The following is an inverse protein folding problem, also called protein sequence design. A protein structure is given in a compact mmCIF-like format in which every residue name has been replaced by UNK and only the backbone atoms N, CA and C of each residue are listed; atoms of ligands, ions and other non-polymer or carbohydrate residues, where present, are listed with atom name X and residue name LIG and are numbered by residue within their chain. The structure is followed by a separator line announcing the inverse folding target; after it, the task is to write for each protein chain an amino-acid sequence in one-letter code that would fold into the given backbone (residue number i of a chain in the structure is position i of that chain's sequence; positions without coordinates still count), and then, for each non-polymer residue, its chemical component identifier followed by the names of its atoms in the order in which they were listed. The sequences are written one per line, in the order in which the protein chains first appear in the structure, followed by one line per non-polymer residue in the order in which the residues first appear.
data_IF_571081909008
#
_entry.id   IF_571081909008
#
_cell.length_a   1.000
_cell.length_b   1.000
_cell.length_c   1.000
_cell.angle_alpha   90.00
_cell.angle_beta   90.00
_cell.angle_gamma   90.00
#
_symmetry.space_group_name_H-M   'P 1'
#
loop_
_entity.id
_entity.type
_entity.pdbx_description
1 polymer ?
#
# COMPACT_ATOMS: atom_id res chain seq x y z
N UNK A 1 -23.35 -14.37 -14.21
CA UNK A 1 -22.35 -13.03 -13.76
C UNK A 1 -21.76 -12.55 -15.14
N UNK A 2 -21.60 -11.59 -15.24
CA UNK A 2 -20.29 -10.83 -15.83
C UNK A 2 -19.18 -11.11 -15.91
N UNK A 3 -18.14 -11.77 -16.40
CA UNK A 3 -16.91 -11.90 -16.44
C UNK A 3 -16.02 -10.70 -15.60
N UNK A 4 -15.62 -10.99 -14.70
CA UNK A 4 -14.83 -9.57 -13.44
C UNK A 4 -13.88 -8.47 -14.47
N UNK A 5 -13.14 -9.46 -15.40
CA UNK A 5 -12.79 -9.10 -16.65
C UNK A 5 -13.61 -7.65 -17.32
N UNK A 6 -14.31 -8.29 -17.82
CA UNK A 6 -15.46 -7.10 -18.31
C UNK A 6 -15.98 -6.19 -17.97
N UNK A 7 -16.03 -5.48 -16.47
CA UNK A 7 -16.19 -4.59 -15.49
C UNK A 7 -15.93 -3.53 -16.33
N UNK A 8 -17.13 -2.58 -16.44
CA UNK A 8 -16.56 -1.24 -16.75
C UNK A 8 -16.56 -0.52 -15.89
N UNK A 9 -15.44 0.27 -15.78
CA UNK A 9 -14.77 1.11 -14.76
C UNK A 9 -15.80 2.43 -14.53
N UNK A 10 -16.19 2.70 -15.33
CA UNK A 10 -17.28 3.86 -15.19
C UNK A 10 -18.71 3.50 -14.41
N UNK A 11 -18.99 2.82 -14.32
CA UNK A 11 -19.68 1.95 -13.32
C UNK A 11 -19.80 2.38 -11.92
N UNK A 12 -18.36 2.16 -11.58
CA UNK A 12 -17.49 3.09 -10.65
C UNK A 12 -17.29 4.05 -10.05
N UNK A 13 -18.51 4.91 -10.84
CA UNK A 13 -18.22 6.07 -10.64
C UNK A 13 -19.38 7.20 -9.61
N UNK A 14 -18.73 8.36 -9.04
CA UNK A 14 -19.87 8.79 -8.01
C UNK A 14 -19.27 10.23 -8.51
N UNK A 15 -19.88 11.42 -7.56
CA UNK A 15 -19.77 12.89 -7.82
C UNK A 15 -18.85 13.21 -6.45
N UNK A 16 -17.47 13.34 -6.57
CA UNK A 16 -16.76 13.20 -5.65
C UNK A 16 -16.36 15.14 -5.42
N UNK A 17 -16.85 16.31 -5.04
CA UNK A 17 -16.23 17.69 -5.40
C UNK A 17 -15.06 17.92 -4.61
N UNK A 18 -14.29 19.04 -4.79
CA UNK A 18 -12.61 19.36 -4.58
C UNK A 18 -13.29 19.23 -2.81
N UNK A 19 -14.49 20.33 -2.13
CA UNK A 19 -14.37 20.57 -1.10
C UNK A 19 -14.61 19.20 -0.35
N UNK A 20 -14.56 17.83 -0.79
CA UNK A 20 -14.77 16.65 -0.17
C UNK A 20 -13.51 16.30 0.49
N UNK A 21 -12.74 17.06 -0.38
CA UNK A 21 -11.55 15.96 -0.44
C UNK A 21 -10.27 16.58 0.57
N UNK A 22 -10.35 15.95 1.76
CA UNK A 22 -9.21 16.74 2.32
C UNK A 22 -7.80 16.77 2.31
N UNK A 23 -7.25 18.19 2.41
CA UNK A 23 -6.41 18.21 2.11
C UNK A 23 -5.19 18.18 2.96
N UNK A 24 -5.50 18.27 4.41
CA UNK A 24 -4.76 18.13 5.54
C UNK A 24 -5.74 17.28 6.75
N UNK A 25 -5.12 16.78 7.10
CA UNK A 25 -5.75 15.64 8.51
C UNK A 25 -6.51 16.95 10.01
N UNK A 26 -7.04 16.02 10.54
CA UNK A 26 -7.98 16.91 11.62
C UNK A 26 -6.56 16.89 12.16
N UNK A 27 -6.43 17.92 13.76
CA UNK A 27 -5.61 18.23 14.69
C UNK A 27 -4.90 17.08 15.43
N UNK A 28 -6.51 16.39 15.64
CA UNK A 28 -6.60 15.29 16.66
C UNK A 28 -6.99 14.03 15.54
N UNK A 29 -6.08 13.52 15.00
CA UNK A 29 -6.53 12.14 14.35
C UNK A 29 -8.02 11.39 13.82
N UNK A 30 -7.94 10.69 15.59
CA UNK A 30 -9.24 10.19 15.81
C UNK A 30 -10.37 10.23 16.45
N UNK A 31 -10.31 12.02 16.01
CA UNK A 31 -11.72 12.58 15.98
C UNK A 31 -12.11 12.84 15.00
N UNK A 32 -11.41 12.01 13.75
CA UNK A 32 -12.52 12.00 12.61
C UNK A 32 -13.47 11.28 12.33
N UNK A 33 -14.43 11.22 11.49
CA UNK A 33 -15.87 10.55 11.22
C UNK A 33 -15.61 8.91 11.19
N UNK A 34 -16.53 7.95 12.12
CA UNK A 34 -16.33 6.95 11.37
C UNK A 34 -17.81 5.95 10.85
N UNK A 35 -17.89 6.06 9.54
CA UNK A 35 -19.48 5.35 8.85
C UNK A 35 -18.85 4.12 9.57
N UNK A 36 -20.07 3.69 9.74
CA UNK A 36 -20.33 2.01 10.03
C UNK A 36 -21.12 1.19 9.06
N UNK A 37 -20.52 0.63 8.35
CA UNK A 37 -21.44 -0.43 7.25
C UNK A 37 -21.70 -1.86 8.31
N UNK A 38 -22.69 -1.76 8.79
CA UNK A 38 -22.88 -3.54 9.02
C UNK A 38 -24.19 -4.28 8.59
N UNK A 39 -23.77 -5.40 8.21
CA UNK A 39 -24.76 -6.28 7.35
C UNK A 39 -26.17 -5.48 6.76
N UNK A 40 -25.60 -4.62 5.56
CA UNK A 40 -26.08 -3.73 5.03
C UNK A 40 -26.82 -2.25 5.66
N UNK A 41 -26.54 -2.18 6.72
CA UNK A 41 -27.14 -0.90 7.76
C UNK A 41 -25.77 0.06 7.15
N UNK A 42 -26.60 1.23 7.50
CA UNK A 42 -25.27 2.27 7.29
C UNK A 42 -25.13 3.68 8.86
N UNK A 43 -24.48 3.83 9.63
CA UNK A 43 -24.42 4.59 10.68
C UNK A 43 -23.38 5.59 10.16
N UNK A 44 -23.27 6.56 11.39
CA UNK A 44 -21.80 7.02 11.66
C UNK A 44 -21.64 7.30 13.26
N UNK A 45 -20.46 7.32 13.27
CA UNK A 45 -19.63 7.33 14.93
C UNK A 45 -19.04 8.33 14.91
N UNK A 46 -17.47 8.37 15.72
CA UNK A 46 -16.38 8.85 15.59
C UNK A 46 -15.39 7.81 15.97
N UNK A 47 -14.21 8.00 15.29
CA UNK A 47 -13.17 7.15 14.92
C UNK A 47 -12.31 6.48 16.66
N UNK A 48 -12.64 7.03 17.63
CA UNK A 48 -12.09 6.46 18.88
C UNK A 48 -13.29 5.91 19.16
N UNK A 49 -14.68 5.86 18.62
CA UNK A 49 -15.27 4.84 19.22
C UNK A 49 -15.23 3.30 18.34
N UNK A 50 -14.31 2.74 17.11
CA UNK A 50 -13.89 1.88 16.58
C UNK A 50 -13.76 0.75 17.47
N UNK A 51 -13.10 0.65 18.61
CA UNK A 51 -12.70 -0.64 19.79
C UNK A 51 -14.58 -1.41 19.92
N UNK A 52 -15.83 -0.56 19.77
CA UNK A 52 -16.91 -0.79 20.70
C UNK A 52 -17.61 -1.12 19.45
N UNK A 53 -17.02 -1.56 18.05
CA UNK A 53 -17.73 -2.58 17.40
C UNK A 53 -17.18 -3.91 17.03
N UNK A 54 -15.99 -3.93 17.65
CA UNK A 54 -15.00 -5.16 17.56
C UNK A 54 -15.44 -5.61 19.03
N UNK A 55 -15.46 -7.26 18.54
CA UNK A 55 -15.30 -8.50 19.91
C UNK A 55 -13.81 -8.57 19.85
N UNK A 56 -13.69 -9.38 21.75
CA UNK A 56 -12.45 -9.68 22.40
C UNK A 56 -12.19 -10.72 21.46
N UNK A 57 -10.82 -11.31 21.25
CA UNK A 57 -10.52 -11.87 20.88
C UNK A 57 -9.72 -11.92 19.23
N UNK A 58 -10.75 -10.52 18.20
CA UNK A 58 -10.34 -10.68 17.41
C UNK A 58 -8.96 -10.51 16.89
N UNK A 59 -8.45 -10.84 15.41
CA UNK A 59 -7.08 -10.04 15.26
C UNK A 59 -7.33 -8.67 14.39
N UNK A 60 -6.66 -8.05 14.36
CA UNK A 60 -6.80 -7.04 13.45
C UNK A 60 -5.23 -6.97 13.06
N UNK A 61 -5.43 -6.54 11.62
CA UNK A 61 -3.82 -6.67 10.95
C UNK A 61 -3.58 -5.19 10.61
N UNK A 62 -2.07 -4.62 10.32
CA UNK A 62 -1.78 -3.15 10.16
C UNK A 62 -0.77 -3.43 9.49
N UNK A 63 -0.90 -2.38 8.25
CA UNK A 63 0.98 -2.21 7.58
C UNK A 63 1.63 -1.04 7.83
N UNK A 64 2.52 -1.66 8.24
CA UNK A 64 4.10 -1.08 9.08
C UNK A 64 4.71 -0.11 8.16
N UNK A 65 4.38 -0.56 7.08
CA UNK A 65 5.23 0.71 5.97
C UNK A 65 5.51 1.85 6.45
N UNK A 66 6.30 2.64 6.02
CA UNK A 66 6.92 4.10 6.47
C UNK A 66 7.37 4.85 4.60
N UNK A 67 6.35 5.67 4.73
CA UNK A 67 6.63 6.85 3.37
C UNK A 67 8.38 6.86 3.50
N UNK A 68 8.62 7.23 2.42
CA UNK A 68 10.28 7.24 1.96
C UNK A 68 10.15 8.55 1.27
N UNK A 69 11.18 9.77 1.19
CA UNK A 69 11.14 10.64 0.10
C UNK A 69 11.91 10.66 -0.63
N UNK A 70 10.77 9.85 -1.82
CA UNK A 70 11.39 8.87 -2.78
C UNK A 70 10.96 10.11 -4.08
N UNK A 71 11.18 11.40 -4.05
CA UNK A 71 11.22 12.47 -5.15
C UNK A 71 12.40 13.31 -5.13
N UNK A 72 13.30 12.62 -6.06
CA UNK A 72 14.40 13.81 -6.48
C UNK A 72 14.19 14.55 -7.46
N UNK A 73 14.96 15.40 -6.92
CA UNK A 73 15.38 16.82 -7.93
C UNK A 73 16.82 16.93 -8.16
N UNK A 74 17.40 16.74 -9.91
CA UNK A 74 17.91 17.34 -10.75
C UNK A 74 17.77 19.03 -11.22
N UNK A 75 18.66 19.52 -11.49
CA UNK A 75 19.16 20.59 -12.36
C UNK A 75 19.80 20.44 -13.71
N UNK A 76 19.62 20.38 -14.54
CA UNK A 76 20.24 20.60 -15.67
C UNK A 76 21.29 21.58 -15.83
N UNK A 77 22.55 21.75 -16.73
CA UNK A 77 23.13 22.81 -17.06
C UNK A 77 22.27 24.11 -17.75
N UNK A 78 21.39 23.69 -18.01
CA UNK A 78 20.12 24.52 -19.18
C UNK A 78 19.49 24.94 -17.69
N UNK A 79 19.59 25.06 -16.65
CA UNK A 79 18.21 25.27 -15.50
C UNK A 79 16.81 24.39 -15.86
N UNK A 80 16.82 23.74 -16.34
CA UNK A 80 16.01 22.75 -16.28
C UNK A 80 15.83 21.70 -15.44
N UNK A 81 14.61 21.83 -14.61
CA UNK A 81 14.25 20.95 -13.31
C UNK A 81 13.73 19.46 -13.63
N UNK A 82 14.53 18.47 -13.72
CA UNK A 82 14.22 17.15 -14.17
C UNK A 82 13.72 16.46 -12.52
N UNK A 83 12.66 15.62 -12.55
CA UNK A 83 12.12 15.36 -11.16
C UNK A 83 12.41 13.40 -11.40
N UNK A 84 13.07 12.91 -10.55
CA UNK A 84 12.84 11.64 -10.61
C UNK A 84 12.17 11.13 -9.46
N UNK A 85 11.31 10.55 -9.22
CA UNK A 85 10.68 9.49 -8.74
C UNK A 85 10.53 8.32 -8.59
N UNK A 86 11.42 7.37 -7.24
CA UNK A 86 11.49 5.97 -7.13
C UNK A 86 10.46 5.38 -6.86
N UNK A 87 10.12 3.88 -7.41
CA UNK A 87 8.91 3.66 -7.30
C UNK A 87 9.15 2.40 -6.32
N UNK A 88 9.95 1.82 -7.17
CA UNK A 88 10.61 0.43 -6.78
C UNK A 88 11.83 0.06 -6.40
N UNK A 89 12.80 -0.55 -6.49
CA UNK A 89 14.06 -1.00 -6.00
C UNK A 89 14.65 -2.22 -7.01
N UNK A 90 15.42 -2.60 -8.01
CA UNK A 90 15.66 -3.17 -9.03
C UNK A 90 17.07 -3.58 -8.26
N UNK A 91 18.62 -3.06 -8.25
CA UNK A 91 19.43 -3.81 -8.18
C UNK A 91 20.03 -3.22 -6.69
N UNK A 92 20.19 -3.85 -5.60
CA UNK A 92 19.36 -5.08 -5.34
C UNK A 92 17.65 -4.64 -5.62
N UNK A 93 17.35 -5.62 -5.71
CA UNK A 93 15.66 -5.67 -5.35
C UNK A 93 15.22 -5.95 -4.06
N UNK A 94 15.59 -5.85 -3.40
CA UNK A 94 15.01 -6.05 -1.67
C UNK A 94 15.59 -4.81 -1.56
N UNK A 95 14.25 -4.03 -0.74
CA UNK A 95 14.65 -2.53 -0.15
C UNK A 95 15.56 -2.43 0.64
N UNK A 96 15.68 -3.07 1.86
CA UNK A 96 16.22 -3.23 3.34
C UNK A 96 17.64 -3.25 2.61
N UNK A 97 18.39 -4.11 1.59
CA UNK A 97 19.68 -4.10 1.43
C UNK A 97 20.03 -3.03 -0.38
N UNK A 98 18.54 -2.46 -0.47
CA UNK A 98 19.15 -1.42 -1.56
C UNK A 98 19.40 0.01 -0.98
N UNK A 99 18.69 -0.04 0.45
CA UNK A 99 18.51 1.38 1.10
C UNK A 99 20.08 1.27 2.20
N UNK A 100 20.73 0.03 2.27
CA UNK A 100 21.75 0.17 2.34
C UNK A 100 23.04 -0.16 1.70
N UNK A 101 22.69 0.25 0.52
CA UNK A 101 23.84 0.35 -0.69
C UNK A 101 24.51 1.66 -0.50
N UNK A 102 25.79 1.49 -0.40
CA UNK A 102 26.74 2.94 -0.46
C UNK A 102 27.81 3.84 -1.22
N UNK A 103 27.33 3.24 -2.75
CA UNK A 103 28.30 3.50 -3.63
C UNK A 103 26.90 3.46 -5.18
N UNK A 104 25.85 2.99 -5.13
CA UNK A 104 25.39 2.65 -6.31
C UNK A 104 24.15 1.78 -5.78
N UNK A 105 22.73 2.29 -6.50
CA UNK A 105 21.64 1.09 -6.69
C UNK A 105 21.09 1.59 -7.79
N UNK A 106 19.95 0.68 -8.13
CA UNK A 106 19.52 0.72 -9.41
C UNK A 106 17.73 0.52 -9.04
N UNK A 107 17.13 1.63 -9.35
CA UNK A 107 15.82 1.96 -9.30
C UNK A 107 14.68 1.81 -10.60
N UNK A 108 13.35 1.70 -10.66
CA UNK A 108 12.76 2.12 -11.61
C UNK A 108 11.84 3.41 -11.09
N UNK A 109 12.14 4.18 -11.84
CA UNK A 109 11.42 5.84 -11.46
C UNK A 109 10.71 6.45 -12.20
N UNK A 110 9.65 7.26 -12.09
CA UNK A 110 7.95 7.94 -13.17
C UNK A 110 9.39 9.08 -13.03
N UNK A 111 9.93 9.32 -14.38
CA UNK A 111 10.56 11.09 -14.81
C UNK A 111 9.50 12.10 -14.86
N UNK A 112 9.95 13.37 -14.12
CA UNK A 112 9.25 14.52 -14.61
C UNK A 112 9.72 14.99 -15.62
N UNK A 113 9.24 16.35 -16.66
CA UNK A 113 9.99 16.80 -17.16
C UNK A 113 10.73 15.77 -18.25
N UNK A 114 10.81 14.47 -18.45
CA UNK A 114 11.13 13.71 -19.20
C UNK A 114 11.77 14.22 -21.07
N UNK A 115 11.16 15.01 -21.41
CA UNK A 115 11.59 15.53 -23.11
C UNK A 115 12.82 16.31 -22.61
N UNK A 116 13.23 17.07 -21.41
CA UNK A 116 14.10 17.50 -21.12
C UNK A 116 15.13 16.84 -21.18
N UNK A 117 15.66 15.25 -20.64
CA UNK A 117 16.36 14.76 -20.47
C UNK A 117 16.68 13.09 -21.62
N UNK A 118 17.15 13.58 -22.24
CA UNK A 118 16.97 12.62 -23.89
C UNK A 118 18.41 11.89 -23.33
N UNK A 119 19.59 12.05 -23.03
CA UNK A 119 20.85 11.51 -22.96
C UNK A 119 21.38 12.31 -21.37
N UNK A 120 22.61 11.58 -21.39
CA UNK A 120 23.44 12.10 -19.96
C UNK A 120 22.95 11.75 -18.84
N UNK A 121 24.29 12.19 -18.21
CA UNK A 121 24.28 11.99 -16.69
C UNK A 121 23.78 13.17 -16.00
N UNK A 122 22.66 13.34 -14.72
CA UNK A 122 22.39 13.97 -13.87
C UNK A 122 23.03 14.46 -12.33
N UNK A 123 23.73 14.96 -12.03
CA UNK A 123 24.16 15.40 -10.77
C UNK A 123 24.09 16.48 -9.87
N UNK A 124 23.92 16.19 -8.40
CA UNK A 124 23.88 17.13 -7.97
C UNK A 124 23.95 17.20 -6.59
N UNK A 125 24.93 17.87 -5.72
CA UNK A 125 25.72 17.84 -4.76
C UNK A 125 24.40 18.44 -3.61
N UNK A 126 24.66 17.76 -2.65
CA UNK A 126 24.42 17.64 -1.59
C UNK A 126 25.15 17.36 -0.19
N UNK A 127 24.36 17.83 0.87
CA UNK A 127 25.30 17.65 2.08
C UNK A 127 24.70 16.82 3.34
N UNK A 128 25.38 15.61 3.19
CA UNK A 128 24.58 14.50 3.84
C UNK A 128 25.74 14.14 4.98
N UNK A 129 25.20 13.61 6.40
CA UNK A 129 25.99 13.78 7.31
C UNK A 129 27.16 14.64 7.30
N UNK A 130 27.34 16.11 7.47
CA UNK A 130 28.47 17.02 7.13
C UNK A 130 29.54 17.01 6.19
N UNK A 131 29.03 15.77 4.90
CA UNK A 131 29.93 15.00 3.86
C UNK A 131 29.30 16.24 2.27
N UNK A 132 30.02 16.50 1.96
CA UNK A 132 29.68 17.18 0.41
C UNK A 132 29.51 16.18 -0.31
N UNK A 133 28.43 15.56 -0.86
CA UNK A 133 28.34 14.09 -1.93
C UNK A 133 27.97 14.89 -2.81
N UNK A 134 28.36 14.03 -3.95
CA UNK A 134 27.68 14.30 -5.88
C UNK A 134 26.70 13.25 -6.05
N UNK A 135 25.63 13.40 -5.65
CA UNK A 135 24.74 12.42 -6.41
C UNK A 135 24.11 12.37 -7.91
N UNK A 136 24.38 11.39 -8.40
CA UNK A 136 24.45 11.06 -10.00
C UNK A 136 23.28 9.98 -10.44
N UNK A 137 22.74 10.30 -11.43
CA UNK A 137 21.47 9.60 -11.93
C UNK A 137 21.62 9.34 -13.35
N UNK A 138 21.81 7.84 -14.08
CA UNK A 138 21.73 7.47 -15.53
C UNK A 138 20.54 7.09 -15.70
N UNK A 139 20.11 7.27 -16.89
CA UNK A 139 18.81 6.75 -17.43
C UNK A 139 19.25 5.32 -18.10
N UNK A 140 18.64 4.18 -17.75
CA UNK A 140 18.74 3.08 -18.59
C UNK A 140 17.47 2.57 -19.39
N UNK A 141 17.03 1.48 -19.21
CA UNK A 141 15.72 1.11 -20.28
C UNK A 141 14.90 1.16 -19.48
N UNK A 142 13.90 1.01 -20.27
CA UNK A 142 12.06 1.83 -20.30
C UNK A 142 11.29 0.94 -19.99
N UNK A 143 10.59 0.42 -19.12
CA UNK A 143 9.78 -0.64 -18.77
C UNK A 143 8.29 -0.02 -18.80
N UNK A 144 7.57 0.18 -19.81
CA UNK A 144 6.60 0.97 -19.76
C UNK A 144 6.14 2.27 -19.70
N UNK A 145 5.62 2.62 -18.74
CA UNK A 145 5.50 4.18 -17.89
C UNK A 145 7.27 4.84 -17.15
N UNK A 146 7.94 3.54 -16.57
CA UNK A 146 8.66 3.47 -15.41
C UNK A 146 10.52 3.72 -16.19
N UNK A 147 11.32 3.94 -15.83
CA UNK A 147 12.57 3.86 -16.31
C UNK A 147 13.35 3.51 -15.79
N UNK A 148 14.15 3.03 -15.79
CA UNK A 148 15.46 2.16 -15.04
C UNK A 148 16.37 3.29 -14.71
N UNK A 149 16.36 3.64 -13.53
CA UNK A 149 18.11 4.40 -13.14
C UNK A 149 18.96 3.74 -12.30
N UNK A 150 20.39 3.81 -12.83
CA UNK A 150 21.23 3.92 -11.92
C UNK A 150 21.60 5.47 -11.08
N UNK A 151 21.96 4.99 -9.77
CA UNK A 151 22.33 6.00 -8.74
C UNK A 151 23.67 5.81 -8.48
N UNK A 152 24.33 6.83 -8.41
CA UNK A 152 26.22 6.57 -8.03
C UNK A 152 25.86 7.82 -6.73
N UNK A 153 27.10 7.38 -6.30
CA UNK A 153 27.54 8.72 -5.25
C UNK A 153 29.14 8.14 -4.83
N UNK A 154 29.84 9.44 -4.40
CA UNK A 154 30.85 9.74 -4.04
C UNK A 154 31.53 9.38 -2.70
N UNK A 155 31.27 8.90 -1.88
CA UNK A 155 31.39 7.93 -0.73
C UNK A 155 30.98 7.05 0.22
N UNK A 156 31.61 5.87 0.39
CA UNK A 156 31.26 4.23 0.54
C UNK A 156 30.67 4.51 2.07
N UNK A 157 30.12 5.17 3.08
CA UNK A 157 30.11 5.50 3.99
C UNK A 157 28.64 5.97 4.57
N UNK A 158 28.29 6.88 2.97
CA UNK A 158 26.56 7.05 2.99
C UNK A 158 25.89 6.01 2.44
N UNK A 159 24.64 5.83 3.02
CA UNK A 159 23.90 4.60 2.41
C UNK A 159 22.40 5.23 1.36
N UNK A 160 22.18 4.57 0.79
CA UNK A 160 21.37 5.37 -0.44
C UNK A 160 19.44 6.05 0.76
N UNK A 161 18.91 4.86 1.94
CA UNK A 161 18.78 5.52 2.60
C UNK A 161 19.12 6.90 3.04
N UNK A 162 20.17 7.41 3.58
CA UNK A 162 20.41 8.87 3.91
C UNK A 162 20.29 9.90 2.99
N UNK A 163 20.64 9.41 1.46
CA UNK A 163 20.47 10.66 0.60
C UNK A 163 19.31 10.41 0.20
N UNK A 164 18.34 9.63 0.54
CA UNK A 164 16.52 10.19 0.08
C UNK A 164 16.24 10.83 1.11
N UNK A 165 16.61 10.73 2.46
CA UNK A 165 16.25 11.85 3.82
C UNK A 165 17.13 13.08 3.49
N UNK A 166 17.92 13.38 2.33
CA UNK A 166 18.12 14.27 2.53
C UNK A 166 18.05 15.36 1.41
N UNK A 167 17.67 14.42 0.25
CA UNK A 167 17.78 15.09 -1.48
C UNK A 167 16.06 14.79 -1.78
N UNK A 168 15.23 14.31 -0.86
CA UNK A 168 14.43 13.69 -1.70
C UNK A 168 13.05 14.63 -0.98
N UNK A 169 12.28 14.32 -1.70
CA UNK A 169 10.90 15.31 -0.63
C UNK A 169 10.23 13.95 -1.09
N UNK A 170 8.89 14.15 -0.11
CA UNK A 170 8.15 13.25 0.57
C UNK A 170 6.80 13.26 -0.45
N UNK A 171 6.40 12.24 -0.99
CA UNK A 171 5.44 11.94 -1.98
C UNK A 171 4.38 11.96 -1.57
N UNK A 172 3.81 13.09 -1.48
CA UNK A 172 2.05 13.30 -1.47
C UNK A 172 0.96 13.32 -2.66
N UNK A 173 0.09 12.70 -2.40
CA UNK A 173 -0.90 12.35 -3.72
C UNK A 173 -1.44 13.38 -4.53
N UNK A 174 -1.39 13.21 -5.47
CA UNK A 174 -1.51 14.52 -6.77
C UNK A 174 -2.89 15.24 -6.54
N UNK A 175 -4.06 14.28 -5.49
CA UNK A 175 -5.50 15.18 -5.66
C UNK A 175 -5.31 16.07 -4.56
N UNK A 176 -4.42 15.97 -3.74
CA UNK A 176 -4.36 17.02 -2.05
C UNK A 176 -4.24 18.27 -3.06
N UNK A 177 -3.98 18.43 -4.24
CA UNK A 177 -3.48 19.54 -4.86
C UNK A 177 -3.33 20.93 -4.26
N UNK A 178 -1.74 20.30 -3.63
CA UNK A 178 -0.65 21.52 -3.07
C UNK A 178 0.82 21.07 -2.90
N UNK A 179 1.64 21.51 -2.81
CA UNK A 179 3.10 21.12 -2.19
C UNK A 179 2.83 20.10 -1.29
N UNK A 180 4.18 19.53 -1.39
CA UNK A 180 4.25 18.81 0.36
C UNK A 180 4.78 19.94 1.38
N UNK A 181 4.38 19.53 2.38
CA UNK A 181 4.82 20.79 3.89
C UNK A 181 5.61 19.89 4.65
N UNK A 182 6.50 20.51 5.77
CA UNK A 182 7.48 20.06 6.45
C UNK A 182 6.60 19.52 7.54
N UNK A 183 5.50 19.22 8.11
CA UNK A 183 4.34 18.70 8.94
C UNK A 183 3.98 17.21 7.69
N UNK A 184 3.91 17.05 7.00
CA UNK A 184 3.65 15.80 6.04
C UNK A 184 4.48 14.99 6.25
N UNK A 185 5.87 15.18 6.54
CA UNK A 185 7.18 13.91 7.23
C UNK A 185 6.31 13.73 8.50
N UNK A 186 5.61 14.23 9.50
CA UNK A 186 5.20 13.22 10.68
C UNK A 186 3.32 12.86 9.93
N UNK A 187 2.78 13.64 9.44
CA UNK A 187 1.07 13.37 9.57
C UNK A 187 0.80 12.72 8.24
N UNK A 188 1.53 12.75 7.68
CA UNK A 188 1.62 11.69 6.24
C UNK A 188 2.05 10.54 7.11
N UNK A 189 2.08 10.00 7.64
CA UNK A 189 2.60 8.49 8.58
C UNK A 189 1.49 8.24 9.73
N UNK A 190 1.89 7.13 9.87
CA UNK A 190 1.20 6.31 10.74
C UNK A 190 2.12 6.36 12.51
N UNK A 191 1.48 6.24 13.34
CA UNK A 191 2.11 5.81 14.74
C UNK A 191 3.00 4.83 15.14
N UNK A 192 2.53 3.79 14.25
CA UNK A 192 3.12 2.38 13.66
C UNK A 192 3.98 1.87 13.34
N UNK A 193 4.22 2.82 12.08
CA UNK A 193 5.24 2.81 10.98
C UNK A 193 6.81 2.84 11.25
N UNK A 194 7.08 1.75 10.82
CA UNK A 194 8.74 1.03 11.23
C UNK A 194 9.09 1.23 9.98
N UNK A 195 9.06 0.09 8.94
CA UNK A 195 9.55 -0.09 7.64
C UNK A 195 9.87 0.69 6.57
N UNK A 196 10.81 1.67 6.58
CA UNK A 196 10.92 2.09 5.36
C UNK A 196 10.72 1.59 4.15
N UNK A 197 10.26 2.17 3.06
CA UNK A 197 10.35 1.20 1.74
C UNK A 197 8.87 1.64 1.12
N UNK A 198 7.96 2.80 1.23
CA UNK A 198 6.92 2.67 0.74
C UNK A 198 6.96 4.34 0.17
N UNK A 199 6.15 4.49 -0.58
CA UNK A 199 5.98 5.40 -1.71
C UNK A 199 4.70 6.16 -1.74
N UNK A 200 3.42 5.58 -0.77
CA UNK A 200 2.55 5.84 -0.28
C UNK A 200 1.97 5.67 1.29
N UNK A 201 1.09 6.39 1.80
CA UNK A 201 1.08 5.65 3.32
C UNK A 201 -0.25 5.06 3.17
N UNK A 202 -0.39 3.72 4.28
CA UNK A 202 -1.36 3.18 4.62
C UNK A 202 -2.28 4.14 5.16
N UNK A 203 -3.18 4.95 4.26
CA UNK A 203 -3.74 6.07 5.09
C UNK A 203 -5.05 5.70 5.96
N UNK A 204 -5.65 4.59 5.78
CA UNK A 204 -6.37 4.09 6.88
C UNK A 204 -5.87 4.04 8.05
N UNK A 205 -4.57 3.52 8.31
CA UNK A 205 -4.03 3.43 9.84
C UNK A 205 -3.30 4.91 9.87
N UNK A 206 -3.97 6.17 9.27
CA UNK A 206 -3.62 7.37 10.46
C UNK A 206 -4.39 7.58 10.99
N UNK A 207 -5.55 7.53 11.69
CA UNK A 207 -6.83 7.82 12.28
C UNK A 207 -6.09 6.98 13.49
N UNK A 208 -5.60 5.83 13.69
CA UNK A 208 -5.04 5.22 14.69
C UNK A 208 -4.08 5.71 15.65
N UNK A 209 -4.48 6.59 16.60
CA UNK A 209 -3.41 7.54 17.98
C UNK A 209 -3.22 6.40 18.32
N UNK A 210 -1.95 6.46 19.35
CA UNK A 210 -1.83 5.60 21.00
C UNK A 210 -3.10 5.55 21.40
N UNK A 211 -3.97 6.14 21.94
CA UNK A 211 -5.00 6.33 22.42
C UNK A 211 -5.76 5.60 22.02
N UNK A 212 -6.30 5.00 20.87
CA UNK A 212 -7.19 4.39 19.88
C UNK A 212 -6.13 2.85 19.67
N UNK A 213 -5.18 2.59 19.84
CA UNK A 213 -4.14 1.89 20.16
C UNK A 213 -4.72 0.83 21.36
N UNK A 214 -4.29 1.69 22.38
CA UNK A 214 -4.59 1.34 24.04
C UNK A 214 -6.13 0.99 24.26
N UNK A 215 -6.98 1.58 23.47
CA UNK A 215 -8.07 1.62 23.73
C UNK A 215 -8.42 -0.29 23.03
N UNK A 216 -8.22 -0.54 22.32
CA UNK A 216 -7.98 -1.66 21.56
C UNK A 216 -7.39 -3.10 22.66
N UNK A 217 -5.94 -2.60 22.93
CA UNK A 217 -5.19 -3.53 23.70
C UNK A 217 -6.52 -4.37 25.00
N UNK A 218 -6.60 -3.09 25.82
CA UNK A 218 -7.57 -3.13 26.99
C UNK A 218 -9.27 -3.65 26.34
N UNK A 219 -9.75 -3.75 25.26
CA UNK A 219 -10.44 -4.53 25.05
C UNK A 219 -10.33 -6.09 24.45
N UNK A 220 -9.28 -6.26 24.41
CA UNK A 220 -8.35 -7.88 24.30
C UNK A 220 -8.43 -8.11 22.61
N UNK A 221 -8.51 -6.94 22.03
CA UNK A 221 -8.16 -6.91 20.38
C UNK A 221 -6.65 -7.81 20.09
N UNK A 222 -6.47 -8.68 19.65
CA UNK A 222 -5.04 -8.72 19.35
C UNK A 222 -4.89 -8.12 18.12
N UNK A 223 -3.74 -7.92 18.05
CA UNK A 223 -2.80 -7.00 17.44
C UNK A 223 -1.31 -7.18 16.58
N UNK A 224 -1.67 -7.73 14.87
CA UNK A 224 -0.23 -7.91 14.40
C UNK A 224 0.08 -6.92 13.26
N UNK A 225 1.36 -7.06 13.14
CA UNK A 225 1.70 -6.38 11.97
C UNK A 225 2.24 -7.05 10.60
N UNK A 226 2.33 -6.05 9.46
CA UNK A 226 2.87 -6.84 8.09
C UNK A 226 3.09 -5.65 7.40
N UNK A 227 4.45 -5.93 6.16
CA UNK A 227 5.39 -4.95 5.28
C UNK A 227 4.43 -5.02 3.79
N UNK A 228 3.34 -4.33 3.08
CA UNK A 228 3.10 -4.23 1.94
C UNK A 228 3.99 -3.16 1.45
N UNK A 229 5.01 -3.04 0.76
CA UNK A 229 5.91 -1.31 0.23
C UNK A 229 5.03 -1.29 -1.05
N UNK A 230 4.09 -0.04 -0.82
CA UNK A 230 3.38 0.34 -2.13
C UNK A 230 3.93 1.74 -2.63
N UNK A 231 4.18 1.08 -3.88
CA UNK A 231 4.69 2.19 -5.21
C UNK A 231 3.99 3.13 -6.04
N UNK A 232 4.26 3.93 -6.46
CA UNK A 232 3.12 5.41 -6.98
C UNK A 232 2.07 4.55 -8.18
N UNK A 233 2.44 3.38 -8.32
CA UNK A 233 1.02 2.63 -9.00
C UNK A 233 -0.61 3.19 -8.57
N UNK A 234 -0.61 2.83 -6.78
CA UNK A 234 -1.44 3.49 -6.21
C UNK A 234 -2.53 4.90 -6.61
N UNK A 235 -1.05 5.64 -7.24
CA UNK A 235 -2.09 6.91 -7.26
C UNK A 235 -2.33 6.91 -8.55
N UNK A 236 -2.34 5.93 -9.80
CA UNK A 236 -2.83 5.88 -11.37
C UNK A 236 -4.40 5.28 -11.03
N UNK A 237 -5.04 6.51 -11.89
CA UNK A 237 -6.54 6.64 -12.13
C UNK A 237 -6.32 5.22 -13.45
N UNK A 238 -7.76 4.84 -13.19
CA UNK A 238 -7.45 3.32 -14.52
C UNK A 238 -8.23 4.17 -15.47
N UNK A 239 -7.38 3.77 -16.43
CA UNK A 239 -6.93 4.42 -17.78
C UNK A 239 -8.40 3.33 -18.85
N UNK A 240 -8.27 2.58 -18.72
CA UNK A 240 -8.92 1.52 -19.51
C UNK A 240 -10.68 1.51 -19.26
N UNK A 241 -11.64 1.53 -20.23
CA UNK A 241 -12.52 0.94 -20.33
C UNK A 241 -13.24 -0.26 -19.41
N UNK A 242 -12.66 -1.17 -19.87
CA UNK A 242 -12.33 -2.24 -18.75
C UNK A 242 -11.39 -2.27 -17.78
N UNK A 243 -11.76 -3.31 -16.84
CA UNK A 243 -10.90 -3.82 -15.78
C UNK A 243 -9.77 -4.58 -16.63
N UNK A 244 -9.99 -5.41 -17.48
CA UNK A 244 -9.30 -6.30 -18.22
C UNK A 244 -7.62 -5.68 -18.62
N UNK A 245 -7.90 -4.08 -19.08
CA UNK A 245 -7.07 -3.25 -19.56
C UNK A 245 -6.31 -2.89 -18.49
N UNK A 246 -6.43 -2.99 -17.42
CA UNK A 246 -5.70 -2.53 -16.26
C UNK A 246 -4.41 -2.95 -15.58
N UNK A 247 -3.28 -3.02 -15.86
CA UNK A 247 -2.23 -3.66 -15.15
C UNK A 247 -2.23 -3.12 -13.72
N UNK A 248 -2.26 -4.17 -12.87
CA UNK A 248 -1.72 -3.90 -11.35
C UNK A 248 -0.14 -3.98 -11.32
N UNK A 249 0.41 -3.02 -10.54
CA UNK A 249 1.71 -3.12 -10.08
C UNK A 249 2.06 -3.93 -9.33
N UNK A 250 3.30 -4.69 -9.20
CA UNK A 250 3.59 -5.51 -8.50
C UNK A 250 3.90 -4.75 -7.26
N UNK A 251 3.21 -5.42 -5.68
CA UNK A 251 3.66 -4.97 -4.86
C UNK A 251 4.86 -6.21 -4.08
N UNK A 252 5.51 -5.49 -3.05
CA UNK A 252 6.39 -6.36 -1.95
C UNK A 252 5.77 -6.55 -0.67
N UNK A 253 6.26 -7.92 -0.34
CA UNK A 253 5.25 -8.54 1.04
C UNK A 253 6.33 -8.76 1.79
N UNK A 254 6.53 -8.42 3.19
CA UNK A 254 6.78 -9.01 4.28
C UNK A 254 6.01 -9.48 5.26
N UNK A 255 6.18 -11.14 6.03
CA UNK A 255 5.28 -11.26 7.04
C UNK A 255 5.84 -11.83 7.77
N UNK A 256 5.90 -11.83 9.07
CA UNK A 256 6.64 -12.77 9.90
C UNK A 256 6.16 -13.93 10.06
N UNK A 257 6.86 -15.19 10.33
CA UNK A 257 6.70 -16.67 10.93
C UNK A 257 5.37 -16.37 11.92
N UNK A 258 5.38 -15.70 13.13
CA UNK A 258 4.57 -14.85 14.38
C UNK A 258 3.40 -14.47 13.58
N UNK A 259 3.42 -13.64 12.58
CA UNK A 259 1.90 -13.17 12.48
C UNK A 259 1.04 -14.64 11.37
N UNK A 260 2.13 -15.39 10.43
CA UNK A 260 1.36 -16.50 10.01
C UNK A 260 0.84 -17.27 11.13
N UNK A 261 1.29 -17.64 12.34
CA UNK A 261 1.03 -18.54 13.43
C UNK A 261 -0.58 -17.99 13.86
N UNK A 262 -0.08 -16.78 14.43
CA UNK A 262 -1.42 -15.93 15.34
C UNK A 262 -2.65 -16.15 14.17
N UNK A 263 -2.31 -15.65 12.41
CA UNK A 263 -3.87 -16.04 11.71
C UNK A 263 -4.12 -17.20 11.79
N UNK A 264 -3.26 -18.27 11.77
CA UNK A 264 -3.57 -19.98 12.05
C UNK A 264 -4.95 -19.90 13.39
N UNK A 265 -3.91 -19.31 14.10
CA UNK A 265 -5.19 -19.01 15.64
C UNK A 265 -5.77 -18.61 15.95
N UNK A 266 -6.18 -17.95 14.69
CA UNK A 266 -7.66 -16.98 14.65
C UNK A 266 -8.41 -17.63 13.47
N UNK A 267 -8.09 -19.14 13.10
CA UNK A 267 -9.31 -19.73 12.11
C UNK A 267 -8.43 -18.94 10.75
N UNK A 268 -7.40 -18.73 10.60
CA UNK A 268 -7.39 -17.71 9.04
C UNK A 268 -8.56 -16.79 9.26
N UNK A 269 -8.57 -15.79 10.20
CA UNK A 269 -9.62 -14.75 9.91
C UNK A 269 -9.18 -13.39 10.76
N UNK A 270 -9.34 -12.35 9.91
CA UNK A 270 -8.87 -11.18 10.71
C UNK A 270 -9.56 -9.70 10.03
N UNK A 271 -9.08 -8.53 11.04
CA UNK A 271 -9.90 -7.42 10.19
C UNK A 271 -8.67 -6.97 9.95
N UNK A 272 -8.46 -6.50 8.66
CA UNK A 272 -7.54 -5.60 7.89
C UNK A 272 -7.58 -3.62 7.75
N UNK A 273 -6.55 -3.65 8.12
CA UNK A 273 -6.46 -1.78 8.58
C UNK A 273 -6.29 -1.04 7.16
N UNK A 274 -6.78 -1.06 6.33
CA UNK A 274 -6.47 -0.62 5.17
C UNK A 274 -6.04 -1.51 3.97
N UNK A 275 -6.73 -1.03 2.39
CA UNK A 275 -6.42 -2.19 1.26
C UNK A 275 -5.39 -2.67 0.97
N UNK A 276 -4.43 -1.99 1.31
CA UNK A 276 -2.81 -2.83 1.36
C UNK A 276 -2.46 -3.70 2.64
N UNK A 277 -3.37 -3.84 3.45
CA UNK A 277 -3.67 -5.03 4.57
C UNK A 277 -4.01 -6.54 3.70
N UNK A 278 -5.65 -5.90 3.32
CA UNK A 278 -6.32 -6.24 2.55
C UNK A 278 -5.27 -7.16 1.73
N UNK A 279 -4.89 -6.31 0.74
CA UNK A 279 -4.08 -7.42 -0.66
C UNK A 279 -3.26 -8.54 -0.14
N UNK A 280 -2.50 -7.90 0.88
CA UNK A 280 -1.75 -8.59 1.86
C UNK A 280 -2.21 -10.02 2.48
N UNK A 281 -2.89 -9.36 2.96
CA UNK A 281 -3.78 -10.83 3.85
C UNK A 281 -4.28 -12.07 2.65
N UNK A 282 -4.86 -11.10 1.48
CA UNK A 282 -5.83 -12.27 0.77
C UNK A 282 -5.00 -12.95 -0.39
N UNK A 283 -3.42 -12.32 -0.22
CA UNK A 283 -2.92 -13.29 -1.23
C UNK A 283 -1.58 -14.28 -0.27
N UNK A 284 -1.77 -13.93 0.93
CA UNK A 284 -1.11 -15.14 1.73
C UNK A 284 -1.94 -16.28 1.24
N UNK A 285 -3.51 -16.53 1.38
CA UNK A 285 -3.85 -17.73 0.84
C UNK A 285 -3.34 -17.70 -0.30
N UNK A 286 -3.47 -17.06 -1.66
CA UNK A 286 -2.91 -17.85 -2.98
C UNK A 286 -1.56 -18.16 -2.80
N UNK A 287 -0.52 -17.10 -2.00
CA UNK A 287 0.75 -17.94 -1.50
C UNK A 287 1.03 -19.49 -1.13
N UNK A 288 0.18 -19.70 0.09
CA UNK A 288 -0.25 -21.43 0.41
C UNK A 288 -0.78 -22.06 -0.99
N UNK A 289 -1.67 -21.77 -1.76
CA UNK A 289 -1.87 -22.71 -2.79
C UNK A 289 -0.52 -22.72 -3.62
N UNK A 290 -0.06 -21.95 -3.96
CA UNK A 290 1.28 -22.32 -4.98
C UNK A 290 2.36 -22.98 -4.52
N UNK A 291 2.43 -22.69 -3.05
CA UNK A 291 3.38 -24.03 -2.27
C UNK A 291 2.95 -25.23 -2.11
N UNK A 292 1.29 -25.31 -2.13
CA UNK A 292 0.50 -26.51 -2.37
C UNK A 292 0.65 -27.31 -3.37
N UNK A 293 0.93 -27.03 -4.68
CA UNK A 293 1.48 -27.17 -5.87
C UNK A 293 2.65 -27.36 -5.99
N UNK A 294 4.04 -26.36 -5.96
CA UNK A 294 5.05 -26.79 -5.79
C UNK A 294 5.33 -26.61 -4.28
N UNK A 295 5.92 -27.53 -3.85
CA UNK A 295 6.65 -26.99 -2.15
C UNK A 295 7.97 -26.85 -2.45
N UNK A 296 8.42 -26.96 -3.26
CA UNK A 296 9.87 -26.29 -3.36
C UNK A 296 9.86 -25.32 -4.43
N UNK A 297 9.36 -24.39 -4.57
CA UNK A 297 9.38 -22.95 -5.49
C UNK A 297 9.63 -21.80 -4.07
N UNK A 298 11.15 -21.49 -5.09
CA UNK A 298 11.87 -20.29 -4.68
C UNK A 298 10.73 -19.22 -4.52
N UNK A 299 11.41 -18.31 -3.47
CA UNK A 299 10.79 -17.10 -2.99
C UNK A 299 10.22 -15.80 -4.19
N UNK A 300 11.00 -15.78 -5.29
CA UNK A 300 10.90 -14.88 -6.40
C UNK A 300 9.33 -15.90 -7.47
N UNK A 301 9.16 -17.30 -7.10
CA UNK A 301 8.02 -18.06 -8.10
C UNK A 301 7.12 -18.08 -6.80
N UNK A 302 7.06 -17.74 -5.51
CA UNK A 302 5.67 -17.42 -4.92
C UNK A 302 5.66 -15.48 -5.38
N UNK A 303 5.12 -15.92 -6.36
CA UNK A 303 4.33 -14.24 -6.88
C UNK A 303 2.83 -14.33 -7.21
N UNK A 304 1.69 -13.98 -6.32
CA UNK A 304 0.63 -13.82 -6.74
C UNK A 304 0.08 -12.88 -8.10
N UNK A 305 -0.41 -13.50 -8.73
CA UNK A 305 -0.42 -12.83 -10.43
C UNK A 305 -1.95 -12.31 -10.10
N UNK A 306 -2.15 -11.21 -10.96
CA UNK A 306 -3.34 -10.26 -11.07
C UNK A 306 -4.43 -10.97 -10.58
N UNK A 307 -4.58 -12.22 -12.28
CA UNK A 307 -6.00 -12.85 -12.12
C UNK A 307 -6.37 -13.91 -11.61
N UNK A 308 -4.83 -14.35 -10.92
CA UNK A 308 -4.73 -15.96 -10.27
C UNK A 308 -6.63 -16.44 -9.30
N UNK A 309 -7.12 -15.24 -8.55
CA UNK A 309 -8.17 -15.42 -7.63
C UNK A 309 -9.25 -15.90 -9.04
N UNK A 310 -9.86 -15.40 -9.77
CA UNK A 310 -10.71 -15.65 -10.42
C UNK A 310 -10.66 -17.35 -11.72
N UNK A 311 -9.21 -17.13 -12.22
CA UNK A 311 -8.99 -18.15 -12.93
C UNK A 311 -8.52 -19.81 -12.04
N UNK A 312 -7.76 -19.98 -11.11
CA UNK A 312 -7.30 -20.94 -10.13
C UNK A 312 -8.77 -21.63 -8.98
N UNK A 313 -9.18 -22.66 -9.43
CA UNK A 313 -9.99 -23.56 -8.83
C UNK A 313 -9.06 -24.05 -7.91
N UNK A 314 -9.45 -23.57 -6.21
CA UNK A 314 -8.57 -24.33 -5.38
C UNK A 314 -9.28 -24.61 -3.96
N UNK A 315 -9.66 -25.41 -3.62
CA UNK A 315 -10.47 -26.02 -2.29
C UNK A 315 -10.01 -26.10 -0.88
N UNK A 316 -8.75 -25.57 -0.85
CA UNK A 316 -8.05 -24.83 0.83
C UNK A 316 -8.65 -24.41 1.29
N UNK A 317 -9.10 -24.54 2.38
CA UNK A 317 -9.51 -23.38 3.61
C UNK A 317 -8.28 -22.52 3.86
N UNK A 318 -8.40 -21.61 4.14
CA UNK A 318 -7.49 -20.40 4.80
C UNK A 318 -6.56 -20.98 5.76
N UNK A 319 -7.02 -21.74 6.57
CA UNK A 319 -5.78 -22.32 7.48
C UNK A 319 -5.19 -23.03 6.84
N UNK A 320 -5.45 -24.42 6.08
CA UNK A 320 -3.99 -25.03 5.60
C UNK A 320 -3.46 -24.14 4.08
N UNK A 321 -3.94 -23.28 3.87
CA UNK A 321 -3.16 -22.51 2.60
C UNK A 321 -2.44 -21.45 3.54
N UNK A 322 -2.36 -21.11 4.65
CA UNK A 322 -2.00 -20.60 6.17
C UNK A 322 -0.96 -21.65 6.49
N UNK A 323 -0.96 -23.43 6.42
CA UNK A 323 -0.03 -24.00 7.38
C UNK A 323 1.00 -24.12 6.09
N UNK A 324 0.85 -24.35 5.08
CA UNK A 324 1.41 -24.22 3.74
C UNK A 324 2.95 -23.27 3.87
N UNK A 325 2.20 -22.17 4.42
CA UNK A 325 3.50 -21.24 3.92
C UNK A 325 4.16 -21.02 5.77
N UNK A 326 3.59 -22.03 6.46
CA UNK A 326 4.38 -21.99 7.87
C UNK A 326 5.17 -23.12 7.66
N UNK A 327 5.04 -24.42 6.83
CA UNK A 327 5.72 -25.47 6.90
C UNK A 327 6.77 -24.98 5.53
N UNK A 328 6.56 -24.21 4.82
CA UNK A 328 7.37 -23.46 4.00
C UNK A 328 8.54 -22.79 4.61
N UNK A 329 7.99 -21.80 5.70
CA UNK A 329 9.35 -21.41 6.80
C UNK A 329 10.05 -21.90 7.61
N UNK A 330 9.30 -22.84 7.77
CA UNK A 330 10.36 -23.99 8.94
C UNK A 330 11.09 -25.31 7.74
N UNK A 331 10.59 -25.66 6.54
CA UNK A 331 11.42 -26.26 6.04
C UNK A 331 13.01 -25.30 5.53
N UNK A 332 12.81 -24.13 5.56
CA UNK A 332 13.97 -23.27 5.03
C UNK A 332 14.39 -22.48 5.72
N UNK A 333 13.92 -22.83 7.22
CA UNK A 333 14.58 -22.03 8.54
C UNK A 333 14.92 -20.38 8.30
N UNK A 334 13.31 -20.65 7.87
CA UNK A 334 12.84 -18.65 7.61
C UNK A 334 12.11 -18.20 8.53
N UNK A 335 12.34 -16.62 8.95
CA UNK A 335 11.26 -16.08 10.50
C UNK A 335 10.50 -14.74 9.39
N UNK A 336 10.28 -14.92 8.08
CA UNK A 336 9.26 -13.94 7.36
C UNK A 336 9.83 -14.72 6.03
N UNK A 337 8.41 -14.80 5.49
CA UNK A 337 8.03 -14.81 4.11
C UNK A 337 8.51 -13.46 3.74
N UNK A 338 9.24 -13.83 2.31
CA UNK A 338 9.26 -11.66 1.11
C UNK A 338 8.42 -12.73 -0.12
N UNK A 339 7.95 -12.45 -0.39
CA UNK A 339 7.09 -12.44 -1.67
C UNK A 339 6.28 -11.09 -2.45
N UNK A 340 5.77 -11.41 -3.59
CA UNK A 340 5.08 -10.22 -4.19
C UNK A 340 3.72 -10.77 -5.06
N UNK A 341 3.15 -9.19 -4.84
CA UNK A 341 1.49 -9.48 -5.55
C UNK A 341 0.97 -8.40 -6.70
N UNK A 342 0.63 -9.03 -7.62
CA UNK A 342 -0.23 -7.93 -8.08
C UNK A 342 -1.78 -8.23 -8.25
N UNK A 343 -1.81 -8.71 -7.52
CA UNK A 343 -3.52 -8.90 -7.14
C UNK A 343 -4.63 -8.20 -7.53
N UNK A 344 -5.70 -8.14 -8.27
CA UNK A 344 -6.71 -7.39 -8.08
C UNK A 344 -8.03 -7.82 -7.35
N UNK A 345 -8.99 -7.31 -6.70
CA UNK A 345 -9.70 -7.65 -5.77
C UNK A 345 -11.10 -6.36 -6.49
N UNK A 346 -11.46 -7.53 -7.02
CA UNK A 346 -12.97 -6.97 -7.48
C UNK A 346 -14.25 -7.59 -7.77
N UNK A 347 -15.58 -7.03 -7.91
CA UNK A 347 -16.80 -8.11 -7.98
C UNK A 347 -16.43 -9.03 -8.65
N UNK A 348 -16.95 -10.20 -7.55
CA UNK A 348 -16.88 -11.67 -7.83
C UNK A 348 -15.83 -12.23 -6.91
N UNK A 349 -15.17 -11.23 -6.67
CA UNK A 349 -13.91 -12.60 -5.46
C UNK A 349 -14.88 -13.20 -4.49
N UNK A 350 -14.24 -13.95 -3.94
CA UNK A 350 -14.28 -14.28 -2.38
C UNK A 350 -13.09 -14.17 -1.35
N UNK A 351 -13.40 -13.57 -0.63
CA UNK A 351 -12.70 -13.00 0.37
C UNK A 351 -12.54 -14.35 1.04
N UNK A 352 -11.11 -14.47 1.52
CA UNK A 352 -10.40 -16.04 2.10
C UNK A 352 -10.62 -15.72 3.62
N UNK A 353 -9.94 -14.67 3.73
CA UNK A 353 -8.93 -14.38 5.09
C UNK A 353 -9.81 -12.94 6.08
N UNK A 354 -9.83 -12.17 5.16
CA UNK A 354 -10.68 -10.67 5.94
C UNK A 354 -11.82 -10.45 5.83
N UNK A 355 -12.45 -10.50 7.38
CA UNK A 355 -13.74 -10.43 7.57
C UNK A 355 -14.32 -9.42 7.60
N UNK A 356 -13.28 -8.18 8.35
CA UNK A 356 -14.11 -6.86 8.54
C UNK A 356 -13.05 -6.01 7.85
N UNK A 357 -13.00 -4.69 7.81
CA UNK A 357 -12.21 -3.71 7.43
C UNK A 357 -12.52 -2.00 7.99
N UNK A 358 -11.15 -1.89 8.09
CA UNK A 358 -11.00 -0.22 8.40
C UNK A 358 -10.72 0.30 7.35
N UNK A 359 -11.10 1.20 6.37
CA UNK A 359 -10.63 2.30 5.09
C UNK A 359 -11.28 3.30 5.21
N UNK A 360 -10.48 4.12 4.43
CA UNK A 360 -10.89 5.13 4.35
C UNK A 360 -11.96 5.41 2.60
N UNK A 361 -12.42 6.46 2.48
CA UNK A 361 -13.39 6.72 0.99
C UNK A 361 -12.42 6.57 0.08
N UNK A 362 -12.65 6.19 -0.99
CA UNK A 362 -11.35 5.89 -2.41
C UNK A 362 -11.88 6.68 -3.87
N UNK A 363 -11.05 7.32 -4.41
CA UNK A 363 -11.13 8.01 -5.85
C UNK A 363 -12.45 7.19 -6.50
N UNK A 364 -13.49 7.90 -7.36
CA UNK A 364 -14.39 7.27 -8.42
C UNK A 364 -13.87 6.47 -9.32
N UNK A 365 -13.95 5.43 -10.17
CA UNK A 365 -13.12 4.56 -10.92
C UNK A 365 -11.85 4.30 -11.03
N UNK A 366 -11.84 3.77 -9.78
CA UNK A 366 -10.27 3.29 -8.86
C UNK A 366 -10.34 1.75 -8.35
N UNK A 367 -9.79 0.97 -8.69
CA UNK A 367 -8.99 0.15 -8.27
C UNK A 367 -9.62 -0.53 -6.51
N UNK A 368 -9.40 0.47 -5.61
CA UNK A 368 -9.86 0.50 -4.47
C UNK A 368 -11.11 0.34 -4.42
N UNK A 369 -11.71 1.52 -5.22
CA UNK A 369 -13.06 1.13 -5.36
C UNK A 369 -14.17 -0.16 -5.35
N UNK A 370 -13.10 -0.99 -6.60
CA UNK A 370 -13.83 -1.92 -6.87
C UNK A 370 -13.68 -3.19 -5.67
N UNK A 371 -12.61 -3.02 -5.09
CA UNK A 371 -11.99 -4.15 -3.71
C UNK A 371 -13.13 -3.92 -2.32
N UNK A 372 -13.46 -2.68 -2.39
CA UNK A 372 -14.22 -2.19 -1.29
C UNK A 372 -15.58 -2.71 -1.87
N UNK A 373 -16.03 -2.58 -2.85
CA UNK A 373 -17.39 -3.25 -3.86
C UNK A 373 -17.45 -4.54 -3.74
N UNK A 374 -16.60 -5.19 -4.16
CA UNK A 374 -16.15 -6.53 -3.58
C UNK A 374 -16.65 -7.26 -2.30
N UNK A 375 -16.12 -6.33 -1.32
CA UNK A 375 -15.86 -7.02 0.36
C UNK A 375 -17.67 -6.88 0.88
N UNK A 376 -18.01 -5.59 0.02
CA UNK A 376 -19.46 -5.23 0.73
C UNK A 376 -20.84 -5.36 -0.45
N UNK A 377 -20.30 -6.65 -1.52
CA UNK A 377 -21.12 -7.41 -1.95
C UNK A 377 -21.77 -6.39 -2.75
N UNK A 378 -21.40 -5.16 -3.51
CA UNK A 378 -22.13 -4.00 -4.64
C UNK A 378 -22.77 -3.44 -3.49
N UNK A 379 -23.17 -3.32 -2.71
CA UNK A 379 -23.41 -1.90 -1.41
C UNK A 379 -22.91 -0.89 -1.27
N UNK A 380 -21.55 -0.47 -2.42
CA UNK A 380 -20.70 0.66 -2.45
C UNK A 380 -21.39 1.56 -2.08
N UNK A 381 -22.56 1.95 -3.28
CA UNK A 381 -23.12 3.30 -3.25
C UNK A 381 -23.85 3.31 -2.64
N UNK A 382 -24.54 2.94 -1.58
CA UNK A 382 -25.14 3.19 -0.43
C UNK A 382 -24.37 4.18 0.90
N UNK A 383 -23.26 3.19 0.77
CA UNK A 383 -21.72 3.53 1.67
C UNK A 383 -21.26 5.19 1.09
N UNK A 384 -21.17 5.25 0.25
CA UNK A 384 -20.39 6.31 -0.45
C UNK A 384 -21.75 7.44 -0.85
N UNK A 385 -23.26 7.26 -0.57
CA UNK A 385 -23.84 8.23 -1.28
C UNK A 385 -24.28 9.09 0.04
N UNK A 386 -24.49 7.68 1.64
CA UNK A 386 -24.34 8.15 2.92
C UNK A 386 -23.22 9.02 3.41
N UNK A 387 -22.37 8.80 2.87
CA UNK A 387 -21.09 9.45 3.02
C UNK A 387 -21.04 11.25 2.45
N UNK A 388 -21.73 11.15 1.57
CA UNK A 388 -21.50 12.67 0.88
C UNK A 388 -23.00 13.27 1.10
N UNK A 389 -23.91 12.80 1.51
CA UNK A 389 -25.05 13.30 2.01
C UNK A 389 -25.01 13.98 4.31
N UNK A 390 -23.75 12.98 4.65
CA UNK A 390 -23.66 13.63 5.64
C UNK A 390 -22.23 14.30 5.77
N UNK A 391 -21.90 15.07 5.15
CA UNK A 391 -20.48 15.61 5.38
C UNK A 391 -19.19 15.02 5.86
N UNK A 392 -19.29 14.22 4.94
CA UNK A 392 -17.84 13.41 5.12
C UNK A 392 -16.66 13.64 4.41
N UNK A 393 -15.38 13.50 4.92
CA UNK A 393 -14.25 13.99 4.50
C UNK A 393 -13.75 12.58 3.54
N UNK A 394 -13.45 13.09 2.24
CA UNK A 394 -12.65 11.61 1.63
C UNK A 394 -11.23 11.71 1.43
N UNK A 395 -10.80 10.38 0.87
CA UNK A 395 -9.55 10.47 0.39
C UNK A 395 -8.31 10.51 1.85
N UNK A 396 -6.90 10.43 1.12
CA UNK A 396 -6.31 10.35 2.28
C UNK A 396 -6.17 10.74 3.74
N UNK A 397 -6.62 11.60 3.99
CA UNK A 397 -6.75 12.40 4.93
C UNK A 397 -8.14 13.06 5.48
N UNK A 398 -9.12 12.02 4.81
CA UNK A 398 -10.74 11.80 5.17
C UNK A 398 -11.22 11.66 6.10
N UNK A 399 -12.48 11.07 6.43
CA UNK A 399 -12.80 10.50 7.34
C UNK A 399 -12.79 9.19 6.69
N UNK A 400 -12.83 7.87 7.93
CA UNK A 400 -12.85 6.54 7.68
C UNK A 400 -14.19 5.63 7.64
N UNK A 401 -13.78 4.24 7.09
CA UNK A 401 -15.56 3.58 7.20
C UNK A 401 -14.80 2.09 8.26
N UNK A 402 -15.95 1.58 9.29
CA UNK A 402 -15.70 0.17 9.38
C UNK A 402 -16.72 -0.78 8.84
N UNK A 403 -16.06 -1.35 8.03
CA UNK A 403 -17.01 -2.46 7.02
C UNK A 403 -17.26 -4.10 7.33
N UNK A 404 -18.54 -4.36 7.46
CA UNK A 404 -18.93 -5.32 8.38
C UNK A 404 -20.01 -6.15 7.48
N UNK A 405 -19.16 -7.08 6.13
CA UNK A 405 -20.45 -7.38 5.19
C UNK A 405 -21.94 -8.03 5.53
#
# INVERSE_FOLDING_TARGET
MEDTKHIKISEFNYPLPDERIAKFPLATRDQSKLLVYRHGEVSEDIFTSLPHYLESGELMIFNNTKVIQARLHFRKETGALIEVFCLEPVQPNDYVLNFQQTRQCSWLCMIGNLKKWKEGTLSRIINVKGKQIVLSATRGECKGTSHWIDFSWDDDTITFADLLEVAGELPIPPYLNRETQESDKETYQTVYSKIKGSVAAPTAGLHFTERVLAALDERGIDREELTLHVGAGTFKPVKSEEIEGHEMHTEYISVSKHTIEKLIAHNGEAIAVGTTSVRTLESLYYIGVLISHNPDATQDELHVQQWMPYEDKNDLTPVEALQQILDYLNRHEMEALHSSTQIIIAPGYTYKIVKKMVTNFHQPQSTLLLLVSAFVKGNWRRIYDYALGHDFRFLSYGDSSLLIP
#
